data_IF_690089018321
#
_entry.id   IF_690089018321
#
_cell.length_a   1.000
_cell.length_b   1.000
_cell.length_c   1.000
_cell.angle_alpha   90.00
_cell.angle_beta   90.00
_cell.angle_gamma   90.00
#
_symmetry.space_group_name_H-M   'P 1'
#
loop_
_entity.id
_entity.type
_entity.pdbx_description
1 polymer ?
#
# COMPACT_ATOMS: atom_id res chain seq x y z
N UNK A 1 -13.74 -12.48 11.99
CA UNK A 1 -14.02 -12.08 10.67
C UNK A 1 -13.23 -10.59 10.32
N UNK A 2 -12.08 -10.60 10.25
CA UNK A 2 -11.49 -9.74 9.95
C UNK A 2 -11.82 -9.04 8.61
N UNK A 3 -12.61 -7.80 8.72
CA UNK A 3 -13.45 -7.54 7.31
C UNK A 3 -11.88 -6.74 7.17
N UNK A 4 -11.96 -6.90 5.62
CA UNK A 4 -10.55 -5.91 4.98
C UNK A 4 -11.09 -4.34 4.80
N UNK A 5 -10.56 -3.55 5.91
CA UNK A 5 -10.42 -2.03 6.10
C UNK A 5 -10.34 -1.46 4.97
N UNK A 6 -11.05 -1.52 3.85
CA UNK A 6 -10.96 0.11 2.64
C UNK A 6 -12.33 0.61 2.43
N UNK A 7 -11.49 1.98 1.36
CA UNK A 7 -12.30 2.59 0.80
C UNK A 7 -11.80 3.13 -0.28
N UNK A 8 -12.67 2.82 -1.25
CA UNK A 8 -12.51 3.67 -2.57
C UNK A 8 -12.80 4.81 -3.22
N UNK A 9 -11.60 5.59 -2.95
CA UNK A 9 -12.22 7.14 -3.50
C UNK A 9 -12.98 7.33 -5.05
N UNK A 10 -12.28 6.40 -5.52
CA UNK A 10 -12.47 6.30 -7.28
C UNK A 10 -11.57 5.30 -7.80
N UNK A 11 -11.81 5.23 -9.33
CA UNK A 11 -11.74 4.30 -9.44
C UNK A 11 -10.33 3.63 -9.74
N UNK A 12 -9.23 4.95 -9.54
CA UNK A 12 -7.63 4.30 -9.37
C UNK A 12 -6.87 4.95 -8.27
N UNK A 13 -7.67 5.47 -6.95
CA UNK A 13 -7.15 5.79 -5.54
C UNK A 13 -8.78 5.32 -4.61
N UNK A 14 -7.56 4.20 -3.76
CA UNK A 14 -8.22 3.70 -2.57
C UNK A 14 -7.46 3.67 -1.93
N UNK A 15 -8.01 4.20 0.00
CA UNK A 15 -7.28 4.25 0.82
C UNK A 15 -7.42 2.49 2.06
N UNK A 16 -6.51 2.52 2.32
CA UNK A 16 -6.07 1.11 2.80
C UNK A 16 -6.18 1.06 4.61
N UNK A 17 -6.53 0.13 5.25
CA UNK A 17 -5.76 0.09 6.35
C UNK A 17 -4.25 -0.62 6.19
N UNK A 18 -3.69 0.27 6.87
CA UNK A 18 -1.57 -0.37 6.38
C UNK A 18 -1.47 -1.37 7.40
N UNK A 19 -2.55 -1.90 8.05
CA UNK A 19 -2.08 -3.83 8.36
C UNK A 19 -2.82 -4.68 7.19
N UNK A 20 -3.30 -4.50 5.78
CA UNK A 20 -4.03 -5.22 5.36
C UNK A 20 -2.86 -6.11 4.71
N UNK A 21 -2.78 -7.29 4.84
CA UNK A 21 -2.14 -8.20 4.08
C UNK A 21 -1.51 -8.18 2.65
N UNK A 22 -0.61 -8.57 2.17
CA UNK A 22 -0.26 -8.30 0.95
C UNK A 22 -0.79 -9.16 -0.18
N UNK A 23 -1.70 -10.25 -0.08
CA UNK A 23 -2.17 -10.93 -1.18
C UNK A 23 -3.66 -10.49 -1.10
N UNK A 24 -4.48 -9.92 0.06
CA UNK A 24 -6.00 -8.87 0.16
C UNK A 24 -5.78 -7.90 -0.74
N UNK A 25 -4.96 -6.85 -0.79
CA UNK A 25 -4.42 -6.07 -0.99
C UNK A 25 -4.28 -6.60 -2.70
N UNK A 26 -3.38 -7.03 -3.29
CA UNK A 26 -3.31 -7.38 -4.63
C UNK A 26 -4.65 -7.51 -5.76
N UNK A 27 -5.61 -8.19 -4.82
CA UNK A 27 -7.04 -8.70 -5.15
C UNK A 27 -7.84 -7.59 -5.07
N UNK A 28 -7.89 -6.70 -4.42
CA UNK A 28 -8.67 -5.39 -4.28
C UNK A 28 -8.37 -4.47 -4.80
N UNK A 29 -6.72 -4.40 -5.31
CA UNK A 29 -6.30 -3.61 -6.69
C UNK A 29 -6.92 -4.27 -7.80
N UNK A 30 -6.88 -5.54 -7.93
CA UNK A 30 -6.80 -6.37 -9.42
C UNK A 30 -5.48 -6.91 -9.87
N UNK A 31 -4.79 -6.57 -9.23
CA UNK A 31 -3.60 -7.06 -10.01
C UNK A 31 -3.35 -8.25 -10.22
N UNK A 32 -3.21 -8.52 -11.83
CA UNK A 32 -2.68 -9.56 -12.67
C UNK A 32 -1.37 -10.51 -12.07
N UNK A 33 -0.56 -9.24 -12.33
CA UNK A 33 0.82 -9.78 -11.91
C UNK A 33 1.81 -9.60 -10.11
N UNK A 34 1.24 -10.37 -9.37
CA UNK A 34 1.85 -10.17 -7.97
C UNK A 34 3.46 -10.30 -8.20
N UNK A 35 4.25 -10.67 -8.51
CA UNK A 35 5.41 -10.46 -8.57
C UNK A 35 5.90 -8.96 -8.74
N UNK A 36 5.29 -8.50 -9.31
CA UNK A 36 5.63 -6.90 -9.13
C UNK A 36 5.85 -6.50 -7.34
N UNK A 37 5.16 -7.31 -6.90
CA UNK A 37 5.26 -6.70 -5.18
C UNK A 37 6.22 -7.70 -4.99
N UNK A 38 5.67 -9.18 -4.91
CA UNK A 38 6.78 -10.57 -4.27
C UNK A 38 8.23 -10.18 -4.48
N UNK A 39 8.74 -9.98 -5.40
CA UNK A 39 10.45 -9.57 -6.04
C UNK A 39 10.98 -8.79 -5.18
N UNK A 40 10.38 -7.51 -4.45
CA UNK A 40 10.35 -6.28 -3.38
C UNK A 40 9.98 -6.75 -2.03
N UNK A 41 9.35 -7.22 -1.94
CA UNK A 41 8.61 -7.24 -0.86
C UNK A 41 9.50 -7.43 0.64
N UNK A 42 10.37 -8.33 0.68
CA UNK A 42 11.35 -8.84 1.71
C UNK A 42 10.82 -9.80 2.36
N UNK A 43 10.55 -9.49 4.19
CA UNK A 43 9.94 -10.37 4.21
C UNK A 43 8.64 -9.56 5.33
N UNK A 44 7.95 -8.82 4.35
CA UNK A 44 7.03 -7.82 4.52
C UNK A 44 5.82 -8.66 4.09
N UNK A 45 4.64 -8.53 4.89
CA UNK A 45 3.38 -9.30 5.04
C UNK A 45 1.91 -8.39 4.85
N UNK A 46 2.22 -7.12 4.75
CA UNK A 46 1.64 -6.07 5.00
C UNK A 46 2.05 -4.84 4.23
N UNK A 47 0.94 -3.97 3.53
CA UNK A 47 1.19 -3.27 2.84
C UNK A 47 2.24 -1.74 3.84
N UNK A 48 1.95 -1.56 4.67
CA UNK A 48 2.90 -1.07 5.59
C UNK A 48 4.23 -1.19 5.61
N UNK A 49 4.35 -2.48 6.05
CA UNK A 49 5.68 -3.54 5.73
C UNK A 49 6.03 -2.97 4.34
N UNK A 50 5.60 -3.46 3.27
CA UNK A 50 6.15 -3.08 2.04
C UNK A 50 6.59 -1.71 2.23
N UNK A 51 5.57 -0.52 2.23
CA UNK A 51 6.14 0.75 2.22
C UNK A 51 7.13 0.95 2.39
N UNK A 52 7.82 0.95 4.04
CA UNK A 52 8.63 0.57 4.76
C UNK A 52 9.83 0.12 3.79
N UNK A 53 9.88 -1.20 3.36
CA UNK A 53 10.51 -2.23 3.23
C UNK A 53 11.25 -1.18 1.54
N UNK A 54 10.44 -0.86 0.11
CA UNK A 54 10.68 0.34 -0.31
C UNK A 54 11.37 1.26 -0.13
N UNK A 55 10.96 2.41 1.09
CA UNK A 55 10.99 3.92 1.28
C UNK A 55 12.86 3.39 1.85
N UNK A 56 13.00 2.16 3.06
CA UNK A 56 14.33 2.30 3.69
C UNK A 56 13.77 3.24 4.78
N UNK A 57 13.09 4.08 5.21
CA UNK A 57 12.95 4.74 5.99
C UNK A 57 11.44 4.66 6.61
N UNK A 58 11.32 5.23 7.66
CA UNK A 58 9.92 5.43 8.10
C UNK A 58 9.03 6.81 7.67
N UNK A 59 7.97 6.73 6.86
CA UNK A 59 7.67 8.09 6.09
C UNK A 59 6.73 8.79 7.12
N UNK A 60 6.68 10.51 6.42
CA UNK A 60 6.10 11.07 7.49
C UNK A 60 4.24 11.55 6.75
N UNK A 61 3.03 11.35 7.41
CA UNK A 61 2.29 11.93 6.77
C UNK A 61 2.06 13.06 5.53
N UNK A 62 1.09 12.49 4.94
CA UNK A 62 1.61 13.31 3.56
C UNK A 62 2.61 13.11 2.47
N UNK A 63 3.58 11.98 2.63
CA UNK A 63 4.51 11.95 1.67
C UNK A 63 4.40 10.54 0.81
N UNK A 64 4.72 10.88 -0.16
CA UNK A 64 4.53 9.87 -1.53
C UNK A 64 5.59 8.76 -1.66
N UNK A 65 5.45 7.99 -1.68
CA UNK A 65 6.43 6.55 -1.87
C UNK A 65 5.85 5.79 -3.17
N UNK A 66 6.54 6.05 -4.28
CA UNK A 66 6.67 5.79 -5.74
C UNK A 66 7.25 4.57 -5.94
N UNK A 67 6.35 3.42 -6.73
CA UNK A 67 7.20 1.90 -6.82
C UNK A 67 6.14 1.11 -8.02
N UNK A 68 6.69 0.59 -9.29
CA UNK A 68 6.55 0.55 -10.16
C UNK A 68 5.06 1.26 -10.93
N UNK A 69 4.88 2.58 -10.73
CA UNK A 69 4.15 3.21 -10.77
C UNK A 69 2.80 3.34 -10.34
N UNK A 70 2.90 2.29 -9.11
CA UNK A 70 1.57 3.09 -8.22
C UNK A 70 2.62 4.09 -7.20
N UNK A 71 1.51 4.96 -6.64
CA UNK A 71 1.55 5.95 -5.88
C UNK A 71 1.15 5.47 -3.99
N UNK A 72 1.96 5.56 -3.23
CA UNK A 72 1.21 4.94 -2.08
C UNK A 72 2.16 6.45 -0.83
N UNK A 73 0.28 7.32 -0.30
CA UNK A 73 0.45 7.95 0.06
C UNK A 73 0.13 7.92 1.82
N UNK A 74 1.18 8.46 2.53
CA UNK A 74 0.91 8.42 4.00
C UNK A 74 -0.13 9.27 4.49
N UNK A 75 -1.21 8.15 4.62
CA UNK A 75 -2.42 9.23 5.07
C UNK A 75 -2.50 10.14 6.77
N UNK A 76 -2.35 8.92 7.16
CA UNK A 76 -2.27 9.04 8.61
C UNK A 76 -1.59 7.84 9.63
N UNK A 77 -0.42 7.96 10.66
CA UNK A 77 0.63 7.11 11.47
C UNK A 77 0.63 8.02 13.01
N UNK A 78 0.96 6.67 13.47
CA UNK A 78 0.91 7.45 15.15
C UNK A 78 2.85 7.23 15.01
N UNK A 79 3.10 7.47 16.15
CA UNK A 79 4.43 7.50 16.56
C UNK A 79 5.45 6.27 16.56
N UNK A 80 4.69 5.22 16.30
CA UNK A 80 5.58 3.51 16.14
C UNK A 80 4.73 3.09 14.38
N UNK A 81 3.69 3.08 14.34
CA UNK A 81 2.92 2.73 13.19
C UNK A 81 2.58 3.48 11.56
N UNK A 82 2.34 2.86 10.98
CA UNK A 82 1.39 3.68 9.88
C UNK A 82 0.12 3.14 10.01
N UNK A 83 -1.07 3.65 9.86
CA UNK A 83 -2.10 3.36 9.98
C UNK A 83 -3.12 3.32 8.81
N UNK A 84 -3.26 4.41 8.15
CA UNK A 84 -3.56 4.56 6.65
C UNK A 84 -2.99 4.86 5.88
N UNK A 85 -2.67 4.15 4.31
CA UNK A 85 -2.18 4.20 2.88
C UNK A 85 -3.35 4.65 1.89
N UNK A 86 -3.53 6.00 1.44
CA UNK A 86 -3.90 6.29 0.09
C UNK A 86 -2.74 5.53 -1.26
N UNK A 87 -3.54 4.44 -1.87
CA UNK A 87 -2.82 3.55 -2.94
C UNK A 87 -3.49 4.43 -4.44
N UNK A 88 -2.71 5.06 -5.12
CA UNK A 88 -2.82 5.55 -6.90
C UNK A 88 -2.82 4.95 -7.25
N UNK A 89 -3.20 3.63 -8.37
CA UNK A 89 -2.78 2.88 -9.42
C UNK A 89 -1.89 3.48 -10.75
N UNK A 90 -1.69 3.14 -11.29
CA UNK A 90 -0.64 3.77 -12.43
C UNK A 90 -1.89 3.92 -13.91
N UNK A 91 -1.78 5.23 -14.08
CA UNK A 91 -2.79 5.77 -15.41
C UNK A 91 -3.06 5.35 -16.64
N UNK A 92 -1.93 4.13 -16.62
CA UNK A 92 -1.65 3.46 -18.09
C UNK A 92 -0.87 1.90 -18.13
N UNK A 93 -1.88 1.63 -18.65
CA UNK A 93 -1.32 0.43 -20.07
C UNK A 93 -1.08 0.55 -20.95
#
# INVERSE_FOLDING_TARGET
DDELVYSKLDDHTIVFDAKINLKDFYKVIGLEDEEIFEKSKGESESIAGFVLEVAQFFPNVGQVIEYEGYKFVIESADRRRIQRIKVILPSSK
#
